data_IF_290232408848
#
_entry.id   IF_290232408848
#
_cell.length_a   1.000
_cell.length_b   1.000
_cell.length_c   1.000
_cell.angle_alpha   90.00
_cell.angle_beta   90.00
_cell.angle_gamma   90.00
#
_symmetry.space_group_name_H-M   'P 1'
#
loop_
_entity.id
_entity.type
_entity.pdbx_description
1 polymer ?
#
# COMPACT_ATOMS: atom_id res chain seq x y z
N UNK A 1 20.70 -20.68 -7.52
CA UNK A 1 21.48 -20.34 -7.94
C UNK A 1 21.66 -18.46 -8.15
N UNK A 2 22.11 -18.04 -7.24
CA UNK A 2 22.00 -16.35 -7.63
C UNK A 2 22.25 -16.02 -8.97
N UNK A 3 21.38 -15.28 -9.38
CA UNK A 3 21.57 -15.33 -11.24
C UNK A 3 21.91 -13.58 -11.07
N UNK A 4 23.20 -13.47 -11.36
CA UNK A 4 23.50 -12.03 -11.17
C UNK A 4 24.16 -11.80 -12.99
N UNK A 5 23.19 -10.70 -13.91
CA UNK A 5 23.02 -10.82 -14.68
C UNK A 5 23.41 -9.60 -15.26
N UNK A 6 24.47 -9.47 -16.07
CA UNK A 6 25.66 -8.25 -16.68
C UNK A 6 25.69 -7.84 -17.37
N UNK A 7 24.83 -7.01 -18.55
CA UNK A 7 25.82 -5.64 -19.35
C UNK A 7 25.34 -4.58 -19.12
N UNK A 8 26.56 -3.43 -18.97
CA UNK A 8 26.42 -1.49 -18.77
C UNK A 8 25.53 -1.34 -17.19
N UNK A 9 26.18 -1.13 -16.44
CA UNK A 9 25.68 0.46 -16.29
C UNK A 9 24.13 -0.33 -15.25
N UNK A 10 24.20 -1.19 -14.15
CA UNK A 10 22.60 -1.19 -13.22
C UNK A 10 23.18 -1.34 -12.05
N UNK A 11 22.14 -1.06 -11.07
CA UNK A 11 22.26 -1.75 -9.40
C UNK A 11 22.23 -3.51 -9.66
N UNK A 12 22.88 -4.15 -9.23
CA UNK A 12 22.54 -5.55 -8.73
C UNK A 12 21.18 -6.05 -8.25
N UNK A 13 20.30 -6.31 -8.64
CA UNK A 13 18.99 -6.63 -8.01
C UNK A 13 19.42 -8.45 -7.72
N UNK A 14 19.50 -8.28 -6.23
CA UNK A 14 19.54 -9.97 -5.73
C UNK A 14 18.05 -11.13 -6.08
N UNK A 15 18.27 -11.41 -6.80
CA UNK A 15 17.14 -12.38 -7.45
C UNK A 15 17.27 -14.07 -6.91
N UNK A 16 16.65 -14.68 -6.48
CA UNK A 16 16.34 -15.72 -6.68
C UNK A 16 15.72 -16.64 -7.27
N UNK A 17 15.61 -17.83 -8.13
CA UNK A 17 14.55 -18.34 -9.00
C UNK A 17 13.90 -20.06 -8.27
N UNK A 18 14.55 -19.70 -7.17
CA UNK A 18 13.90 -21.00 -6.21
C UNK A 18 13.83 -20.46 -5.19
N UNK A 19 12.26 -21.27 -4.42
CA UNK A 19 12.51 -21.41 -3.28
C UNK A 19 13.07 -21.25 -1.75
N UNK A 20 13.46 -22.57 -2.37
CA UNK A 20 14.24 -23.03 -1.39
C UNK A 20 15.85 -22.43 -0.96
N UNK A 21 16.32 -22.04 -2.28
CA UNK A 21 17.05 -21.13 -2.08
C UNK A 21 17.20 -19.74 -1.68
N UNK A 22 15.76 -19.15 -1.91
CA UNK A 22 15.73 -17.96 -1.27
C UNK A 22 15.33 -18.22 0.20
N UNK A 23 14.50 -19.13 0.79
CA UNK A 23 14.24 -19.41 2.27
C UNK A 23 15.76 -19.94 3.24
N UNK A 24 17.06 -20.51 1.98
CA UNK A 24 18.31 -20.43 2.84
C UNK A 24 19.45 -19.12 3.19
N UNK A 25 18.79 -18.40 2.21
CA UNK A 25 19.10 -16.96 2.19
C UNK A 25 18.48 -15.74 2.44
N UNK A 26 17.38 -16.03 3.06
CA UNK A 26 16.56 -15.25 3.66
C UNK A 26 16.88 -13.73 4.32
N UNK A 27 18.06 -13.96 4.90
CA UNK A 27 19.03 -13.03 5.19
C UNK A 27 19.85 -11.95 4.38
N UNK A 28 20.27 -12.35 3.09
CA UNK A 28 20.53 -11.74 2.05
C UNK A 28 19.49 -10.65 0.92
N UNK A 29 18.17 -11.41 1.11
CA UNK A 29 16.95 -10.79 0.66
C UNK A 29 16.95 -9.14 1.58
N UNK A 30 16.66 -9.46 3.12
CA UNK A 30 16.32 -8.62 3.88
C UNK A 30 17.63 -7.80 3.81
N UNK A 31 18.92 -7.59 3.96
CA UNK A 31 19.80 -7.13 4.31
C UNK A 31 20.15 -6.48 2.91
N UNK A 32 19.82 -6.43 1.46
CA UNK A 32 19.25 -6.07 0.22
C UNK A 32 18.65 -4.46 0.26
N UNK A 33 17.14 -5.44 1.23
CA UNK A 33 16.19 -4.47 1.55
C UNK A 33 16.05 -3.45 1.86
N UNK A 34 16.91 -3.71 3.25
CA UNK A 34 17.29 -2.63 4.13
C UNK A 34 18.23 -1.63 3.57
N UNK A 35 19.16 -2.08 2.79
CA UNK A 35 19.91 -1.18 2.08
C UNK A 35 19.32 -0.39 1.24
N UNK A 36 18.26 -0.54 0.79
CA UNK A 36 17.28 0.28 0.01
C UNK A 36 17.44 -0.47 -1.95
N UNK A 37 17.99 -1.28 -1.83
CA UNK A 37 17.78 -2.17 -3.11
C UNK A 37 16.89 -3.52 -2.93
N UNK A 38 15.66 -3.49 -4.15
CA UNK A 38 15.17 -4.34 -3.54
C UNK A 38 15.51 -5.69 -4.02
N UNK A 39 15.09 -6.88 -3.32
CA UNK A 39 15.52 -8.20 -3.55
C UNK A 39 14.46 -9.01 -4.17
N UNK A 40 14.59 -9.61 -5.19
CA UNK A 40 13.33 -10.27 -5.68
C UNK A 40 13.36 -12.15 -5.58
N UNK A 41 12.58 -12.92 -5.73
CA UNK A 41 12.08 -13.64 -5.74
C UNK A 41 10.95 -14.28 -6.61
N UNK A 42 11.37 -15.20 -7.40
CA UNK A 42 9.95 -15.89 -8.55
C UNK A 42 10.40 -17.43 -8.28
N UNK A 43 9.07 -18.00 -8.71
CA UNK A 43 9.22 -19.49 -8.55
C UNK A 43 8.59 -19.72 -9.77
N UNK A 44 9.87 -20.90 -10.59
CA UNK A 44 9.43 -21.35 -11.77
C UNK A 44 8.67 -20.11 -12.86
N UNK A 45 6.93 -20.38 -13.26
CA UNK A 45 6.23 -19.47 -14.14
C UNK A 45 5.57 -18.46 -13.28
N UNK A 46 5.32 -18.48 -12.10
CA UNK A 46 4.53 -17.59 -10.98
C UNK A 46 5.36 -16.05 -11.54
N UNK A 47 4.26 -14.73 -11.77
CA UNK A 47 4.68 -14.23 -10.78
C UNK A 47 6.18 -13.80 -9.89
N UNK A 48 6.91 -12.87 -10.38
CA UNK A 48 8.37 -12.29 -9.52
C UNK A 48 7.63 -11.24 -8.06
N UNK A 49 8.07 -12.05 -7.18
CA UNK A 49 7.58 -10.92 -5.96
C UNK A 49 9.15 -10.09 -5.25
N UNK A 50 9.00 -9.19 -5.04
CA UNK A 50 9.96 -8.07 -4.66
C UNK A 50 9.74 -7.94 -2.55
N UNK A 51 11.10 -8.17 -2.33
CA UNK A 51 11.49 -7.50 -0.91
C UNK A 51 11.02 -6.12 -0.84
N UNK A 52 10.98 -5.17 -0.63
CA UNK A 52 11.51 -3.70 -0.56
C UNK A 52 11.71 -3.32 1.17
N UNK A 53 11.84 -2.12 0.80
CA UNK A 53 11.85 -1.46 2.28
C UNK A 53 10.30 -0.68 2.69
N UNK A 54 9.77 -0.86 3.70
CA UNK A 54 8.66 -0.40 4.10
C UNK A 54 8.45 1.35 3.77
N UNK A 55 8.99 1.98 4.58
CA UNK A 55 9.18 3.18 4.42
C UNK A 55 8.96 4.00 2.92
N UNK A 56 9.55 3.56 1.92
CA UNK A 56 10.16 3.72 0.81
C UNK A 56 8.77 3.49 -0.20
N UNK A 57 8.54 2.17 0.15
CA UNK A 57 6.96 1.71 -0.21
C UNK A 57 5.53 2.68 0.05
N UNK A 58 5.75 2.89 0.94
CA UNK A 58 5.19 3.82 2.01
C UNK A 58 5.11 5.03 1.54
N UNK A 59 6.09 5.84 0.80
CA UNK A 59 6.53 7.16 0.32
C UNK A 59 6.10 6.86 -1.04
N UNK A 60 6.14 6.04 -1.77
CA UNK A 60 5.83 5.86 -2.86
C UNK A 60 4.35 5.82 -3.29
N UNK A 61 3.44 5.00 -2.56
CA UNK A 61 2.11 5.05 -2.59
C UNK A 61 1.47 6.00 -2.12
N UNK A 62 2.04 6.89 -1.31
CA UNK A 62 1.60 8.28 -0.69
C UNK A 62 1.40 9.02 -1.70
N UNK A 63 2.44 8.84 -2.64
CA UNK A 63 2.75 9.97 -3.92
C UNK A 63 2.00 9.32 -5.45
N UNK A 64 1.72 7.83 -5.47
CA UNK A 64 0.61 7.47 -6.29
C UNK A 64 -0.73 7.54 -6.52
N UNK A 65 -1.00 7.51 -5.16
CA UNK A 65 -2.43 6.87 -4.55
C UNK A 65 -3.13 7.77 -3.76
N UNK A 66 -3.26 9.79 -4.15
CA UNK A 66 -3.53 9.85 -3.06
C UNK A 66 -4.76 10.15 -2.36
N UNK A 67 -4.97 10.09 -1.35
CA UNK A 67 -6.49 10.29 -0.81
C UNK A 67 -7.24 11.36 -0.25
N UNK A 68 -7.48 11.96 -1.67
CA UNK A 68 -8.14 13.33 -1.69
C UNK A 68 -9.66 13.37 -1.11
N UNK A 69 -10.35 13.10 0.05
CA UNK A 69 -11.36 13.23 0.40
C UNK A 69 -11.99 14.35 0.42
N UNK A 70 -13.59 14.34 -0.33
CA UNK A 70 -14.30 15.54 -0.51
C UNK A 70 -15.21 15.63 0.86
N UNK A 71 -15.11 17.20 1.45
CA UNK A 71 -16.28 17.40 2.75
C UNK A 71 -17.04 18.09 2.28
N UNK A 72 -18.30 17.69 3.13
CA UNK A 72 -19.60 18.70 3.11
C UNK A 72 -19.67 18.93 4.65
N UNK A 73 -19.72 20.20 4.80
CA UNK A 73 -20.46 20.73 6.40
C UNK A 73 -22.15 20.67 5.91
N UNK A 74 -23.00 20.32 7.04
CA UNK A 74 -24.28 20.49 6.77
C UNK A 74 -24.41 20.84 8.23
N UNK A 75 -25.83 21.32 8.84
CA UNK A 75 -26.74 22.09 9.61
C UNK A 75 -26.19 21.42 11.13
N UNK A 76 -26.41 19.78 11.15
CA UNK A 76 -26.12 19.22 12.42
C UNK A 76 -25.18 17.81 12.04
N UNK A 77 -24.37 17.72 11.05
CA UNK A 77 -23.18 17.25 10.50
C UNK A 77 -22.68 16.95 9.42
N UNK A 78 -21.26 16.48 9.71
CA UNK A 78 -20.19 16.57 8.44
C UNK A 78 -20.18 15.17 7.54
N UNK A 79 -20.29 15.09 6.68
CA UNK A 79 -20.00 14.24 5.39
C UNK A 79 -18.67 13.92 4.96
N UNK A 80 -17.65 13.23 4.56
CA UNK A 80 -16.82 12.50 4.46
C UNK A 80 -16.84 11.52 3.42
N UNK A 81 -16.27 12.27 2.17
CA UNK A 81 -16.43 10.66 0.93
C UNK A 81 -15.06 10.34 0.34
N UNK A 82 -14.58 9.90 -0.37
CA UNK A 82 -13.64 9.75 -1.65
C UNK A 82 -14.38 9.39 -2.48
N UNK A 83 -13.94 10.22 -3.61
CA UNK A 83 -14.36 10.18 -4.70
C UNK A 83 -13.97 8.91 -5.76
N UNK A 84 -15.05 8.13 -6.35
CA UNK A 84 -14.60 6.39 -7.17
C UNK A 84 -14.38 5.69 -6.16
N UNK A 85 -14.05 5.83 -4.86
CA UNK A 85 -14.54 4.64 -3.79
C UNK A 85 -15.64 4.71 -3.26
N UNK A 86 -16.01 3.14 -2.57
CA UNK A 86 -17.00 2.92 -1.80
C UNK A 86 -16.43 3.58 -0.59
N UNK A 87 -16.24 4.24 -0.23
CA UNK A 87 -15.69 5.24 1.16
C UNK A 87 -16.51 6.04 1.63
N UNK A 88 -16.93 6.29 2.59
CA UNK A 88 -17.74 7.42 2.89
C UNK A 88 -18.33 7.30 4.36
N UNK A 89 -17.98 8.41 5.04
CA UNK A 89 -18.46 8.68 6.52
C UNK A 89 -19.28 10.01 7.05
N UNK A 90 -19.61 10.03 8.12
CA UNK A 90 -20.76 11.02 8.38
C UNK A 90 -20.32 11.07 10.10
N UNK A 91 -19.70 12.30 10.75
CA UNK A 91 -19.88 12.62 12.06
C UNK A 91 -20.46 13.80 12.64
N UNK A 92 -20.73 13.99 13.87
CA UNK A 92 -21.56 15.27 14.13
C UNK A 92 -20.34 16.53 14.26
N UNK A 93 -19.10 16.56 14.01
CA UNK A 93 -18.49 17.31 13.72
C UNK A 93 -17.09 16.83 12.64
N UNK A 94 -16.41 17.56 12.36
CA UNK A 94 -15.17 17.44 11.17
C UNK A 94 -14.69 15.95 12.07
N UNK A 95 -14.23 15.85 13.48
CA UNK A 95 -13.25 14.98 13.87
C UNK A 95 -13.44 13.83 13.85
N UNK A 96 -14.88 13.83 14.43
CA UNK A 96 -16.03 12.58 14.47
C UNK A 96 -15.61 12.15 12.88
N UNK A 97 -16.21 12.74 11.46
CA UNK A 97 -16.40 12.27 10.51
C UNK A 97 -15.01 11.78 9.95
N UNK A 98 -13.88 12.28 10.19
CA UNK A 98 -12.26 12.39 9.80
C UNK A 98 -12.13 11.17 10.67
N UNK A 99 -12.61 10.59 11.64
CA UNK A 99 -12.24 9.13 12.32
C UNK A 99 -12.88 8.02 11.75
N UNK A 100 -14.06 8.65 11.79
CA UNK A 100 -15.02 7.61 10.61
C UNK A 100 -14.53 7.43 9.99
N UNK A 101 -13.87 8.31 8.69
CA UNK A 101 -13.71 8.31 7.57
C UNK A 101 -12.65 7.21 7.20
N UNK A 102 -11.66 6.82 8.13
CA UNK A 102 -10.31 6.56 8.78
C UNK A 102 -10.90 5.09 9.16
N UNK A 103 -11.75 4.70 9.57
CA UNK A 103 -12.56 3.40 9.93
C UNK A 103 -13.10 3.08 8.52
N UNK A 104 -14.09 3.57 7.53
CA UNK A 104 -14.58 3.28 6.33
C UNK A 104 -13.19 2.74 5.24
N UNK A 105 -12.22 3.45 5.63
CA UNK A 105 -10.70 2.78 4.88
C UNK A 105 -10.39 1.69 5.31
N UNK A 106 -10.65 1.74 6.71
CA UNK A 106 -10.01 0.47 6.93
C UNK A 106 -11.26 -0.84 6.19
N UNK A 107 -12.22 -0.69 6.67
CA UNK A 107 -13.21 -1.59 6.39
C UNK A 107 -13.24 -2.37 4.72
N UNK A 108 -12.83 -0.50 3.81
CA UNK A 108 -12.98 -1.26 2.14
C UNK A 108 -11.36 -2.33 2.22
N UNK A 109 -10.62 -1.75 2.81
CA UNK A 109 -9.03 -2.40 2.76
C UNK A 109 -9.47 -3.63 3.21
N UNK A 110 -10.04 -4.11 4.21
CA UNK A 110 -10.45 -5.67 4.45
C UNK A 110 -11.40 -6.23 3.56
N UNK A 111 -12.20 -5.66 3.01
CA UNK A 111 -13.41 -6.10 2.07
C UNK A 111 -12.56 -6.59 0.83
N UNK A 112 -11.66 -5.56 0.51
CA UNK A 112 -10.40 -5.87 -1.15
C UNK A 112 -9.99 -7.26 -0.94
N UNK A 113 -9.40 -7.49 0.34
CA UNK A 113 -8.55 -8.17 0.66
C UNK A 113 -8.78 -10.10 0.79
N UNK A 114 -10.20 -9.56 0.97
CA UNK A 114 -11.10 -10.87 1.73
C UNK A 114 -11.97 -11.21 -0.10
N UNK A 115 -12.48 -10.43 -1.08
CA UNK A 115 -13.02 -10.42 -1.88
C UNK A 115 -12.58 -9.89 -3.21
N UNK A 116 -12.93 -8.05 -2.97
CA UNK A 116 -12.97 -6.83 -4.08
C UNK A 116 -11.94 -7.17 -4.90
N UNK A 117 -10.53 -7.47 -4.42
CA UNK A 117 -9.80 -7.40 -5.50
C UNK A 117 -9.75 -8.73 -7.00
N UNK A 118 -10.75 -9.43 -6.94
CA UNK A 118 -10.90 -10.32 -8.32
C UNK A 118 -11.99 -9.82 -8.98
N UNK A 119 -12.83 -8.51 -8.60
CA UNK A 119 -13.73 -7.93 -9.26
C UNK A 119 -13.06 -6.50 -10.44
N UNK A 120 -13.29 -6.60 -11.36
CA UNK A 120 -12.86 -5.81 -12.22
C UNK A 120 -13.20 -4.21 -11.94
N UNK A 121 -14.13 -3.84 -10.99
CA UNK A 121 -14.32 -2.53 -10.59
C UNK A 121 -13.64 -2.04 -9.67
N UNK A 122 -12.66 -3.11 -8.73
CA UNK A 122 -12.13 -2.76 -7.82
C UNK A 122 -10.54 -3.37 -8.15
N UNK A 123 -10.53 -3.92 -8.74
CA UNK A 123 -8.70 -5.22 -8.50
C UNK A 123 -7.36 -4.18 -9.03
N UNK A 124 -7.64 -2.82 -9.83
CA UNK A 124 -6.94 -1.53 -9.53
C UNK A 124 -6.52 -0.93 -8.26
N UNK A 125 -7.77 -1.02 -7.06
CA UNK A 125 -7.08 -0.37 -6.42
C UNK A 125 -6.47 -0.74 -5.55
N UNK A 126 -5.63 -2.07 -5.75
CA UNK A 126 -3.89 -1.63 -5.23
C UNK A 126 -3.46 -1.51 -4.22
N UNK A 127 -3.24 0.11 -4.82
CA UNK A 127 -2.58 1.27 -4.68
C UNK A 127 -3.20 1.90 -3.22
N UNK A 128 -4.31 2.16 -3.27
CA UNK A 128 -4.58 2.61 -1.93
C UNK A 128 -4.77 1.50 -0.94
N UNK A 129 -5.31 0.25 -1.23
CA UNK A 129 -5.22 -0.48 -0.36
C UNK A 129 -3.95 -1.49 0.32
N UNK A 130 -3.32 -0.86 -0.14
CA UNK A 130 -1.89 -1.04 0.27
C UNK A 130 -1.16 0.22 1.15
N UNK A 131 -1.72 1.52 0.65
CA UNK A 131 -1.32 2.42 1.70
C UNK A 131 -2.13 2.47 2.82
N UNK A 132 -3.22 1.66 2.84
CA UNK A 132 -4.06 1.63 4.19
C UNK A 132 -3.64 0.15 5.07
N UNK A 133 -3.28 -0.42 4.09
CA UNK A 133 -3.06 -1.85 5.49
C UNK A 133 -1.47 -1.40 5.98
N UNK A 134 -0.36 -0.83 5.27
CA UNK A 134 0.65 -0.03 5.68
C UNK A 134 0.66 1.17 6.77
N UNK A 135 -0.34 2.17 6.55
CA UNK A 135 -0.25 2.82 7.31
C UNK A 135 -0.67 2.60 9.19
N UNK A 136 -0.92 3.81 9.52
CA UNK A 136 -1.58 3.75 11.10
C UNK A 136 -2.46 4.67 11.13
N UNK A 137 -3.64 4.68 11.69
CA UNK A 137 -4.59 5.64 11.30
C UNK A 137 -4.20 7.42 11.76
N UNK A 138 -3.13 7.86 12.74
CA UNK A 138 -2.62 8.91 12.93
C UNK A 138 -2.38 9.56 11.33
N UNK A 139 -1.02 8.25 10.50
CA UNK A 139 -0.72 8.41 9.09
C UNK A 139 -1.99 9.09 8.01
N UNK A 140 -2.72 8.24 8.26
CA UNK A 140 -3.99 8.54 7.05
C UNK A 140 -4.65 9.51 7.62
N UNK A 141 -5.17 9.97 8.72
CA UNK A 141 -5.70 11.42 9.14
C UNK A 141 -4.90 12.37 7.97
N UNK A 142 -3.20 12.42 8.60
CA UNK A 142 -2.70 13.39 8.33
C UNK A 142 -2.58 13.47 6.77
N UNK A 143 -2.43 12.64 5.64
CA UNK A 143 -2.56 11.98 4.69
C UNK A 143 -3.73 12.52 3.73
N UNK A 144 -4.97 12.00 4.52
CA UNK A 144 -6.19 12.80 4.01
C UNK A 144 -6.77 13.80 4.02
N UNK A 145 -5.98 14.58 5.29
CA UNK A 145 -6.81 15.98 5.58
C UNK A 145 -5.81 16.78 5.80
N UNK A 146 -4.41 16.30 5.78
CA UNK A 146 -3.22 17.63 5.94
C UNK A 146 -3.36 17.78 7.88
N UNK A 147 -2.65 17.62 8.75
CA UNK A 147 -2.33 17.71 9.80
C UNK A 147 -0.81 18.05 9.79
N UNK A 148 -0.14 19.89 9.87
CA UNK A 148 0.99 19.59 10.38
C UNK A 148 1.73 18.58 11.14
#
# INVERSE_FOLDING_TARGET
>A
MAVMYTEAGVSMVLTFDKMADARDHLKDLYDSAQSGVPAVVQRSDDPAVAMVRLDSLKRLLRSSCPIDPQIRFGEQSVSVWLPGFPVSAQGADFEAAASEFVAALRDYAETWVEDLRHYPNHAENWGLVNLVQLSDDAELLRHAFGEE
#
